data_IF_864453185032
#
_entry.id   IF_864453185032
#
_cell.length_a   1.000
_cell.length_b   1.000
_cell.length_c   1.000
_cell.angle_alpha   90.00
_cell.angle_beta   90.00
_cell.angle_gamma   90.00
#
_symmetry.space_group_name_H-M   'P 1'
#
loop_
_entity.id
_entity.type
_entity.pdbx_description
1 polymer ?
#
# COMPACT_ATOMS: atom_id res chain seq x y z
N UNK A 1 44.14 -28.61 -38.17
CA UNK A 1 43.84 -27.55 -37.87
C UNK A 1 42.30 -27.26 -36.87
N UNK A 2 41.66 -28.25 -37.30
CA UNK A 2 39.73 -28.56 -36.99
C UNK A 2 39.76 -28.36 -35.20
N UNK A 3 40.55 -29.25 -34.69
CA UNK A 3 40.62 -29.66 -32.84
C UNK A 3 40.60 -28.12 -32.46
N UNK A 4 41.69 -27.38 -32.63
CA UNK A 4 41.78 -25.34 -31.96
C UNK A 4 40.38 -24.91 -32.17
N UNK A 5 39.34 -25.39 -33.52
CA UNK A 5 38.41 -24.27 -33.24
C UNK A 5 37.02 -25.08 -32.12
N UNK A 6 37.18 -26.40 -32.69
CA UNK A 6 36.44 -27.06 -31.63
C UNK A 6 36.43 -26.33 -29.94
N UNK A 7 37.74 -26.34 -29.33
CA UNK A 7 37.79 -26.03 -27.71
C UNK A 7 37.49 -24.17 -27.78
N UNK A 8 37.82 -23.74 -28.94
CA UNK A 8 37.52 -21.77 -28.85
C UNK A 8 36.04 -21.74 -28.76
N UNK A 9 35.14 -22.56 -29.80
CA UNK A 9 33.61 -22.47 -29.45
C UNK A 9 33.55 -23.15 -27.77
N UNK A 10 33.81 -24.17 -27.90
CA UNK A 10 33.43 -24.73 -26.62
C UNK A 10 33.62 -23.21 -25.01
N UNK A 11 34.61 -23.51 -25.25
CA UNK A 11 34.76 -22.07 -24.09
C UNK A 11 33.96 -20.63 -24.23
N UNK A 12 33.54 -20.17 -25.91
CA UNK A 12 33.05 -19.37 -26.00
C UNK A 12 31.43 -19.45 -25.62
N UNK A 13 31.23 -20.60 -25.60
CA UNK A 13 29.71 -21.05 -25.18
C UNK A 13 29.72 -21.17 -23.77
N UNK A 14 30.70 -21.89 -23.02
CA UNK A 14 30.46 -21.59 -21.65
C UNK A 14 30.35 -20.25 -20.99
N UNK A 15 31.13 -19.57 -21.49
CA UNK A 15 31.02 -17.74 -20.94
C UNK A 15 29.91 -17.26 -21.14
N UNK A 16 28.89 -17.68 -22.47
CA UNK A 16 27.50 -17.30 -22.64
C UNK A 16 26.77 -17.45 -21.67
N UNK A 17 27.16 -18.95 -21.32
CA UNK A 17 25.71 -19.90 -20.10
C UNK A 17 26.44 -19.32 -19.14
N UNK A 18 27.36 -18.77 -18.81
CA UNK A 18 27.88 -18.32 -17.17
C UNK A 18 27.94 -16.81 -17.40
N UNK A 19 27.08 -16.33 -17.93
CA UNK A 19 26.83 -14.65 -17.85
C UNK A 19 25.43 -14.73 -17.57
N UNK A 20 24.62 -15.58 -18.57
CA UNK A 20 23.06 -15.36 -17.93
C UNK A 20 22.78 -15.86 -16.50
N UNK A 21 23.70 -16.77 -16.19
CA UNK A 21 23.22 -17.15 -14.88
C UNK A 21 23.32 -16.28 -13.36
N UNK A 22 23.90 -15.42 -13.72
CA UNK A 22 24.99 -14.09 -13.06
C UNK A 22 23.40 -12.69 -12.34
N UNK A 23 22.16 -12.36 -13.64
CA UNK A 23 20.87 -12.03 -12.97
C UNK A 23 19.80 -12.38 -12.45
N UNK A 24 20.68 -12.80 -11.33
CA UNK A 24 19.00 -12.56 -10.63
C UNK A 24 18.61 -11.06 -9.69
N UNK A 25 17.87 -10.58 -10.73
CA UNK A 25 17.50 -9.67 -9.89
C UNK A 25 16.00 -10.00 -9.22
N UNK A 26 16.13 -9.42 -7.78
CA UNK A 26 16.00 -9.77 -7.12
C UNK A 26 14.24 -9.22 -7.04
N UNK A 27 13.22 -9.92 -7.75
CA UNK A 27 11.83 -10.12 -7.82
C UNK A 27 10.99 -8.91 -6.03
N UNK A 28 12.13 -8.14 -6.62
CA UNK A 28 10.98 -6.73 -5.41
C UNK A 28 9.45 -6.79 -5.75
N UNK A 29 9.37 -7.77 -4.96
CA UNK A 29 7.53 -7.96 -5.09
C UNK A 29 7.15 -6.63 -4.50
N UNK A 30 6.15 -6.28 -5.29
CA UNK A 30 5.82 -4.82 -5.37
C UNK A 30 4.59 -4.91 -3.92
N UNK A 31 4.66 -3.84 -2.77
CA UNK A 31 3.85 -4.46 -1.48
C UNK A 31 2.21 -4.17 -2.33
N UNK A 32 1.51 -5.30 -2.15
CA UNK A 32 0.42 -5.75 -2.26
C UNK A 32 -0.72 -4.40 -1.78
N UNK A 33 -1.32 -4.18 -3.20
CA UNK A 33 -2.06 -2.75 -3.03
C UNK A 33 -3.62 -3.08 -2.99
N UNK A 34 -4.35 -2.48 -1.91
CA UNK A 34 -5.56 -2.34 -1.55
C UNK A 34 -6.66 -1.25 -2.50
N UNK A 35 -7.84 -1.51 -2.45
CA UNK A 35 -8.69 -0.97 -3.36
C UNK A 35 -9.80 -0.89 -2.08
N UNK A 36 -10.35 0.48 -1.67
CA UNK A 36 -11.69 0.57 -1.10
C UNK A 36 -12.12 1.87 -1.36
N UNK A 37 -13.39 1.56 -1.26
CA UNK A 37 -14.44 2.59 -1.33
C UNK A 37 -15.10 3.09 -0.34
N UNK A 38 -14.63 4.57 -0.31
CA UNK A 38 -14.76 5.03 1.21
C UNK A 38 -16.29 6.07 1.06
N UNK A 39 -17.10 6.20 1.91
CA UNK A 39 -18.04 6.44 1.75
C UNK A 39 -18.45 7.61 3.04
N UNK A 40 -18.83 8.81 2.63
CA UNK A 40 -19.16 9.75 3.76
C UNK A 40 -19.75 8.87 4.86
N UNK A 41 -19.73 8.80 6.06
CA UNK A 41 -20.28 8.62 7.24
C UNK A 41 -20.56 9.72 8.31
N UNK A 42 -21.59 10.60 8.40
CA UNK A 42 -21.63 11.90 9.22
C UNK A 42 -21.45 10.82 10.31
N UNK A 43 -21.63 9.83 11.34
CA UNK A 43 -21.15 9.67 12.62
C UNK A 43 -19.67 9.72 12.81
N UNK A 44 -19.15 9.29 11.84
CA UNK A 44 -17.48 9.54 12.09
C UNK A 44 -17.10 10.93 11.73
N UNK A 45 -17.54 11.84 10.93
CA UNK A 45 -17.63 13.49 11.09
C UNK A 45 -17.69 14.18 12.30
N UNK A 46 -19.05 13.62 12.77
CA UNK A 46 -19.48 13.96 13.93
C UNK A 46 -18.51 13.75 14.70
N UNK A 47 -18.28 12.88 15.12
CA UNK A 47 -17.07 12.17 16.25
C UNK A 47 -16.01 12.64 16.11
N UNK A 48 -15.34 12.77 15.18
CA UNK A 48 -14.11 13.59 14.78
C UNK A 48 -14.36 15.35 15.15
N UNK A 49 -15.50 15.70 14.70
CA UNK A 49 -15.69 16.86 14.84
C UNK A 49 -15.40 17.36 16.47
N UNK A 50 -16.46 16.59 16.89
CA UNK A 50 -16.55 16.77 18.62
C UNK A 50 -15.29 16.68 19.39
N UNK A 51 -14.14 15.96 18.87
CA UNK A 51 -12.73 15.26 19.78
C UNK A 51 -12.24 16.68 19.27
N UNK A 52 -12.43 17.66 18.26
CA UNK A 52 -11.41 18.71 17.64
C UNK A 52 -12.07 19.68 18.61
N UNK A 53 -13.48 20.27 18.48
CA UNK A 53 -14.18 20.68 19.62
C UNK A 53 -13.80 21.03 21.10
N UNK A 54 -14.00 19.85 21.56
CA UNK A 54 -13.78 19.85 22.77
C UNK A 54 -12.20 19.59 23.60
N UNK A 55 -11.52 19.83 22.32
CA UNK A 55 -10.22 19.92 22.76
C UNK A 55 -9.46 18.23 23.76
N UNK A 56 -10.42 17.30 23.23
CA UNK A 56 -10.02 16.20 24.23
C UNK A 56 -8.95 15.42 23.65
N UNK A 57 -7.53 15.90 24.22
CA UNK A 57 -6.50 15.56 23.64
C UNK A 57 -6.19 13.82 23.83
N UNK A 58 -7.11 13.26 24.77
CA UNK A 58 -6.70 11.79 24.88
C UNK A 58 -7.63 10.63 24.35
N UNK A 59 -8.32 11.16 23.48
CA UNK A 59 -9.12 10.58 22.35
C UNK A 59 -8.58 10.36 20.85
N UNK A 60 -8.25 9.02 20.18
CA UNK A 60 -8.30 9.05 18.91
C UNK A 60 -9.38 9.29 17.97
N UNK A 61 -8.91 9.96 16.90
CA UNK A 61 -9.90 10.08 16.04
C UNK A 61 -10.26 8.83 15.15
N UNK A 62 -11.36 8.40 14.80
CA UNK A 62 -11.80 7.74 14.06
C UNK A 62 -11.57 7.43 12.74
N UNK A 63 -10.60 6.86 11.89
CA UNK A 63 -10.20 6.83 10.69
C UNK A 63 -11.09 5.92 9.66
N UNK A 64 -11.19 6.87 8.33
CA UNK A 64 -11.52 5.74 7.30
C UNK A 64 -10.73 4.91 7.00
N UNK A 65 -9.34 4.46 6.74
CA UNK A 65 -8.33 3.66 6.52
C UNK A 65 -7.28 3.53 7.82
N UNK A 66 -6.43 2.53 7.55
CA UNK A 66 -5.30 2.34 8.74
C UNK A 66 -4.35 1.23 8.02
N UNK A 67 -3.84 1.25 8.53
CA UNK A 67 -2.37 0.27 8.16
C UNK A 67 -2.58 -0.38 9.88
N UNK A 68 -2.23 -1.80 9.24
CA UNK A 68 -1.43 -2.50 10.76
C UNK A 68 -0.03 -2.84 10.99
N UNK A 69 0.50 -2.94 11.84
CA UNK A 69 2.02 -3.18 12.42
C UNK A 69 2.84 -2.04 11.91
N UNK A 70 1.94 -0.97 12.27
CA UNK A 70 2.83 0.28 11.88
C UNK A 70 3.67 0.59 10.86
N UNK A 71 2.48 0.20 9.96
CA UNK A 71 3.08 0.49 8.32
C UNK A 71 2.37 1.76 8.10
N UNK A 72 2.89 2.48 7.21
CA UNK A 72 2.72 4.32 6.65
C UNK A 72 1.75 3.72 5.51
N UNK A 73 0.54 4.32 5.14
CA UNK A 73 -0.22 4.74 3.98
C UNK A 73 0.92 5.20 3.35
N UNK A 74 0.06 4.69 1.55
CA UNK A 74 0.94 5.53 0.48
C UNK A 74 -0.23 5.15 -0.85
N UNK A 75 -0.45 6.60 -0.91
CA UNK A 75 -2.05 6.53 -1.61
C UNK A 75 -1.85 6.42 -2.86
N UNK A 76 -1.89 5.49 -3.35
CA UNK A 76 -1.63 5.33 -5.18
C UNK A 76 -2.30 6.05 -6.27
N UNK A 77 -3.70 6.12 -5.99
CA UNK A 77 -4.72 6.52 -6.37
C UNK A 77 -5.97 6.88 -5.79
N UNK A 78 -6.72 7.96 -6.56
CA UNK A 78 -8.42 8.50 -5.91
C UNK A 78 -8.78 8.93 -6.67
N UNK A 79 -9.85 8.43 -6.54
CA UNK A 79 -10.97 9.27 -7.41
C UNK A 79 -12.31 9.11 -6.84
N UNK A 80 -12.68 10.23 -7.15
CA UNK A 80 -14.03 11.09 -6.30
C UNK A 80 -15.16 11.11 -7.63
N UNK A 81 -16.36 9.81 -7.01
CA UNK A 81 -16.93 9.55 -7.74
C UNK A 81 -18.48 9.29 -7.36
N UNK A 82 -19.57 9.11 -7.63
CA UNK A 82 -21.29 9.22 -7.37
C UNK A 82 -21.45 7.82 -6.25
N UNK A 83 -21.66 8.00 -5.04
CA UNK A 83 -22.08 7.08 -4.59
C UNK A 83 -23.49 5.85 -4.97
N UNK A 84 -23.48 4.73 -5.17
CA UNK A 84 -24.60 4.23 -5.53
C UNK A 84 -24.81 2.94 -4.43
N UNK A 85 -25.73 2.56 -5.09
CA UNK A 85 -26.66 1.92 -3.49
C UNK A 85 -25.56 0.91 -3.67
N UNK A 86 -25.13 -0.37 -4.67
CA UNK A 86 -24.35 -0.99 -4.09
C UNK A 86 -22.50 -0.86 -3.62
N UNK A 87 -22.28 0.54 -4.11
CA UNK A 87 -20.98 1.15 -3.39
C UNK A 87 -21.10 1.89 -1.97
N UNK A 88 -22.46 2.34 -1.90
CA UNK A 88 -22.62 2.84 -0.38
C UNK A 88 -23.58 2.43 0.11
N UNK A 89 -24.23 1.28 0.53
CA UNK A 89 -25.69 0.97 0.95
C UNK A 89 -26.41 1.70 1.77
N UNK A 90 -25.87 1.98 2.62
CA UNK A 90 -26.06 2.59 4.35
C UNK A 90 -26.45 4.41 3.67
N UNK A 91 -26.29 4.43 2.73
CA UNK A 91 -26.71 5.86 2.39
C UNK A 91 -28.37 6.13 1.66
N UNK A 92 -28.71 4.64 1.48
CA UNK A 92 -29.66 4.58 0.05
C UNK A 92 -30.81 3.76 1.32
N UNK A 93 -30.79 3.64 2.63
CA UNK A 93 -31.39 2.88 3.00
C UNK A 93 -33.26 3.45 3.06
N UNK A 94 -33.07 4.68 3.01
CA UNK A 94 -34.59 5.38 2.95
C UNK A 94 -34.60 5.24 1.18
N UNK A 95 -35.18 5.01 0.62
CA UNK A 95 -35.45 5.18 -0.85
C UNK A 95 -36.66 6.28 -1.10
N UNK A 96 -35.27 7.16 -1.41
CA UNK A 96 -36.05 8.81 -1.85
C UNK A 96 -35.14 8.82 -3.01
N UNK A 97 -36.13 9.17 -3.95
CA UNK A 97 -35.56 8.97 -5.75
C UNK A 97 -35.00 10.79 -5.49
N UNK A 98 -33.66 10.43 -5.86
CA UNK A 98 -33.03 11.71 -6.17
C UNK A 98 -32.69 11.98 -7.40
N UNK A 99 -33.14 13.09 -8.19
CA UNK A 99 -32.52 13.61 -9.44
C UNK A 99 -31.09 13.19 -10.12
N UNK A 100 -30.01 13.03 -9.16
CA UNK A 100 -29.13 12.73 -8.89
C UNK A 100 -27.85 11.16 -8.85
N UNK A 101 -29.55 10.26 -9.17
CA UNK A 101 -29.14 9.29 -10.03
C UNK A 101 -28.94 8.31 -11.48
N UNK A 102 -29.27 9.55 -12.07
CA UNK A 102 -29.26 9.79 -13.71
C UNK A 102 -27.97 10.55 -14.16
N UNK A 103 -27.17 11.14 -13.20
CA UNK A 103 -26.05 12.01 -13.55
C UNK A 103 -25.22 11.36 -13.79
N UNK A 104 -24.55 12.00 -14.96
CA UNK A 104 -23.12 12.03 -15.84
C UNK A 104 -21.95 12.72 -14.89
N UNK A 105 -20.91 12.19 -14.17
CA UNK A 105 -19.81 12.99 -13.87
C UNK A 105 -18.55 12.76 -14.74
N UNK A 106 -18.51 12.13 -16.21
CA UNK A 106 -17.78 12.83 -16.94
C UNK A 106 -16.93 13.47 -16.99
N UNK A 107 -15.62 13.15 -16.69
CA UNK A 107 -14.54 14.53 -16.53
C UNK A 107 -14.40 15.75 -16.42
N UNK A 108 -15.59 16.23 -15.48
CA UNK A 108 -15.56 17.46 -14.91
C UNK A 108 -14.90 17.29 -13.40
N UNK A 109 -13.69 18.08 -13.34
CA UNK A 109 -13.40 17.86 -11.90
C UNK A 109 -12.22 16.87 -11.26
N UNK A 110 -11.58 15.69 -12.11
CA UNK A 110 -10.91 15.22 -11.77
C UNK A 110 -9.58 15.17 -11.38
N UNK A 111 -9.43 16.54 -11.58
CA UNK A 111 -8.00 17.29 -11.20
C UNK A 111 -7.44 17.36 -9.70
N UNK A 112 -6.45 16.55 -8.98
CA UNK A 112 -5.60 16.75 -7.61
C UNK A 112 -6.67 15.80 -6.45
N UNK A 113 -8.01 14.97 -6.97
CA UNK A 113 -8.14 14.24 -5.73
C UNK A 113 -7.18 12.98 -5.03
N UNK A 114 -6.56 12.44 -6.19
CA UNK A 114 -5.44 12.03 -5.73
C UNK A 114 -4.03 12.80 -4.90
N UNK A 115 -3.95 13.88 -5.34
CA UNK A 115 -2.80 15.11 -4.95
C UNK A 115 -3.63 15.03 -3.57
N UNK A 116 -4.61 15.53 -3.44
CA UNK A 116 -5.33 16.30 -1.65
C UNK A 116 -5.24 14.93 -1.05
N UNK A 117 -6.18 13.67 -1.11
CA UNK A 117 -5.94 13.13 -0.40
C UNK A 117 -4.16 12.02 0.14
N UNK A 118 -3.52 12.39 -0.70
CA UNK A 118 -1.62 12.04 -0.63
C UNK A 118 -1.35 13.15 0.51
N UNK A 119 -1.57 13.99 0.47
CA UNK A 119 -1.37 15.16 0.90
C UNK A 119 -1.82 14.81 2.80
N UNK A 120 -2.99 14.64 2.51
CA UNK A 120 -3.86 14.26 4.00
C UNK A 120 -3.62 12.60 4.49
N UNK A 121 -2.80 12.05 3.84
CA UNK A 121 -3.10 10.47 4.26
C UNK A 121 -1.12 9.70 4.06
N UNK A 122 -0.62 10.40 2.94
CA UNK A 122 0.75 9.76 2.99
C UNK A 122 1.69 10.09 4.00
N UNK A 123 1.97 8.85 4.25
CA UNK A 123 2.77 9.08 5.48
C UNK A 123 2.39 8.84 7.01
N UNK A 124 1.23 8.36 6.86
CA UNK A 124 0.44 8.78 8.44
C UNK A 124 -0.16 6.70 8.87
N UNK A 125 0.15 6.38 9.85
CA UNK A 125 -0.55 4.92 9.68
C UNK A 125 -1.86 4.80 10.04
N UNK A 126 -2.88 6.00 9.62
CA UNK A 126 -4.35 5.97 10.22
C UNK A 126 -4.55 7.43 9.59
N UNK A 127 -5.50 7.23 8.32
CA UNK A 127 -6.02 8.65 7.34
C UNK A 127 -7.27 9.05 7.78
N UNK A 128 -7.12 10.13 8.20
CA UNK A 128 -8.58 10.65 9.19
C UNK A 128 -8.56 12.14 8.23
N UNK A 129 -9.66 12.20 7.40
CA UNK A 129 -9.98 13.62 6.43
C UNK A 129 -11.50 14.03 6.41
N UNK A 130 -11.54 15.12 6.04
CA UNK A 130 -13.18 15.59 5.64
C UNK A 130 -13.64 15.37 4.60
N UNK A 131 -15.10 14.89 4.41
CA UNK A 131 -15.62 15.37 2.87
C UNK A 131 -15.42 16.62 2.29
N UNK A 132 -15.88 18.01 3.21
CA UNK A 132 -15.63 18.74 3.00
C UNK A 132 -13.94 19.49 2.72
N UNK A 133 -13.05 18.61 2.17
CA UNK A 133 -11.62 19.13 2.44
C UNK A 133 -11.86 18.50 0.89
N UNK A 134 -12.34 17.77 0.23
CA UNK A 134 -12.11 17.18 -0.62
C UNK A 134 -12.78 17.88 -2.15
N UNK A 135 -12.37 18.19 -3.28
CA UNK A 135 -12.83 19.04 -4.52
C UNK A 135 -14.42 18.30 -4.67
N UNK A 136 -15.06 19.31 -4.76
CA UNK A 136 -16.63 19.03 -5.33
C UNK A 136 -16.68 18.22 -6.68
N UNK A 137 -17.25 17.81 -6.75
CA UNK A 137 -17.89 16.53 -7.99
C UNK A 137 -18.95 17.57 -8.41
N UNK A 138 -18.99 17.35 -10.03
CA UNK A 138 -19.65 17.99 -10.38
C UNK A 138 -20.54 17.11 -11.45
N UNK A 139 -21.62 17.14 -11.88
CA UNK A 139 -23.21 16.34 -12.24
C UNK A 139 -23.41 17.15 -13.44
N UNK A 140 -23.79 16.05 -14.70
CA UNK A 140 -24.28 16.60 -15.11
C UNK A 140 -25.85 16.11 -15.76
N UNK A 141 -27.19 16.68 -15.63
CA UNK A 141 -28.39 15.78 -15.72
C UNK A 141 -28.47 15.61 -17.41
N UNK A 142 -29.52 14.80 -17.38
CA UNK A 142 -30.50 14.77 -18.87
C UNK A 142 -30.63 15.67 -20.04
N UNK A 143 -30.29 17.00 -18.97
CA UNK A 143 -30.82 18.08 -19.44
C UNK A 143 -29.74 19.16 -19.89
N UNK A 144 -28.58 18.67 -19.90
CA UNK A 144 -27.07 18.79 -20.23
C UNK A 144 -26.97 20.27 -19.17
N UNK A 145 -27.71 20.61 -17.59
CA UNK A 145 -27.36 21.28 -16.48
C UNK A 145 -26.09 20.36 -16.01
N UNK A 146 -25.07 21.72 -15.55
CA UNK A 146 -24.21 21.29 -14.60
C UNK A 146 -24.48 21.90 -12.75
N UNK A 147 -24.75 20.93 -11.97
CA UNK A 147 -24.70 21.54 -10.75
C UNK A 147 -23.76 20.62 -9.72
N UNK A 148 -23.72 20.68 -8.89
CA UNK A 148 -23.05 20.78 -7.62
C UNK A 148 -23.55 19.32 -6.89
N UNK A 149 -22.78 18.08 -7.08
CA UNK A 149 -23.16 16.88 -6.26
C UNK A 149 -23.32 17.17 -4.51
N UNK A 150 -24.33 16.70 -4.16
CA UNK A 150 -24.03 17.10 -2.65
C UNK A 150 -23.05 16.31 -2.40
N UNK A 151 -22.37 16.17 -0.87
CA UNK A 151 -21.27 15.55 -0.82
C UNK A 151 -22.15 14.45 0.38
N UNK A 152 -23.55 14.37 0.73
CA UNK A 152 -23.93 12.78 1.02
C UNK A 152 -24.24 11.62 0.00
N UNK A 153 -23.90 12.12 -1.37
CA UNK A 153 -23.85 11.18 -2.39
C UNK A 153 -22.88 11.24 -2.82
N UNK A 154 -21.51 12.18 -2.44
CA UNK A 154 -20.19 11.34 -2.98
C UNK A 154 -19.40 10.02 -2.22
N UNK A 155 -18.68 9.25 -2.65
CA UNK A 155 -17.73 8.71 -2.59
C UNK A 155 -16.28 8.62 -3.15
N UNK A 156 -15.25 8.26 -2.32
CA UNK A 156 -13.75 8.28 -2.86
C UNK A 156 -13.69 6.53 -3.21
N UNK A 157 -13.24 6.49 -4.25
CA UNK A 157 -12.30 5.05 -4.89
C UNK A 157 -11.26 5.34 -4.58
N UNK A 158 -10.56 4.55 -3.66
CA UNK A 158 -9.18 4.56 -3.40
C UNK A 158 -8.50 3.31 -3.57
N UNK A 159 -6.96 3.55 -4.14
CA UNK A 159 -6.26 2.82 -4.03
C UNK A 159 -4.74 2.94 -3.36
N UNK A 160 -4.92 2.13 -1.89
CA UNK A 160 -3.46 2.50 -1.45
C UNK A 160 -2.66 0.95 -0.91
N UNK A 161 -1.46 1.40 -0.64
CA UNK A 161 -0.56 0.00 0.03
C UNK A 161 -0.10 0.58 1.60
N UNK A 162 -0.34 -0.58 2.15
CA UNK A 162 1.02 -0.64 3.94
C UNK A 162 2.35 -0.69 3.34
N UNK A 163 3.23 0.31 3.30
CA UNK A 163 4.64 0.18 3.61
C UNK A 163 5.03 0.24 4.74
N UNK A 164 5.84 -0.82 5.40
CA UNK A 164 6.22 -0.91 6.77
C UNK A 164 7.15 -0.04 6.42
N UNK A 165 7.61 1.04 7.41
CA UNK A 165 8.93 1.61 7.52
C UNK A 165 10.24 0.40 7.31
N UNK A 166 11.38 0.65 6.04
CA UNK A 166 12.26 -0.17 6.13
C UNK A 166 13.24 -0.34 7.47
N UNK A 167 12.76 -1.00 8.38
CA UNK A 167 13.72 -1.24 9.64
C UNK A 167 15.14 -0.79 8.57
N UNK A 168 16.04 -0.34 8.77
CA UNK A 168 17.16 -0.09 7.76
C UNK A 168 17.68 -0.91 7.48
N UNK A 169 17.85 -1.61 6.82
CA UNK A 169 18.69 -3.18 6.37
C UNK A 169 19.95 -2.77 7.12
N UNK A 170 20.08 -3.72 8.16
CA UNK A 170 21.36 -3.01 8.62
C UNK A 170 22.13 -4.74 8.17
N UNK A 171 23.28 -4.73 7.18
CA UNK A 171 24.06 -5.51 6.09
C UNK A 171 24.32 -6.22 7.43
N UNK A 172 24.32 -6.93 8.15
CA UNK A 172 25.20 -7.67 9.61
C UNK A 172 25.39 -6.27 10.56
N UNK A 173 24.59 -6.64 11.21
CA UNK A 173 24.85 -5.66 12.80
C UNK A 173 26.17 -6.85 13.04
N UNK A 174 27.47 -6.70 12.68
CA UNK A 174 28.48 -6.90 13.10
C UNK A 174 28.15 -8.60 13.63
N UNK A 175 28.01 -9.34 12.50
CA UNK A 175 28.33 -11.16 13.32
C UNK A 175 29.17 -11.73 13.93
N UNK A 176 29.96 -11.00 13.62
CA UNK A 176 31.64 -10.84 14.18
C UNK A 176 31.83 -10.91 15.60
N UNK A 177 30.54 -10.06 16.15
CA UNK A 177 30.80 -9.54 17.71
C UNK A 177 29.48 -9.98 18.40
N UNK A 178 28.51 -10.54 17.64
CA UNK A 178 27.28 -11.31 18.10
C UNK A 178 27.96 -12.11 18.94
N UNK A 179 27.56 -12.37 20.55
CA UNK A 179 27.69 -13.75 21.57
C UNK A 179 27.13 -14.92 20.52
N UNK A 180 25.66 -15.23 20.03
CA UNK A 180 25.42 -16.23 19.70
C UNK A 180 26.06 -16.70 18.41
N UNK A 181 26.99 -16.24 17.81
CA UNK A 181 27.60 -16.24 16.04
C UNK A 181 28.85 -16.54 16.78
N UNK A 182 29.53 -15.72 17.72
CA UNK A 182 31.08 -15.85 17.81
C UNK A 182 31.20 -16.85 18.18
N UNK A 183 30.69 -18.51 19.36
CA UNK A 183 31.05 -19.35 19.92
C UNK A 183 31.14 -20.24 18.79
N UNK A 184 30.74 -20.25 17.53
CA UNK A 184 30.77 -21.62 16.67
C UNK A 184 31.82 -21.03 15.84
N UNK A 185 32.50 -19.66 15.59
CA UNK A 185 33.74 -19.08 14.58
C UNK A 185 35.03 -19.54 15.39
N UNK A 186 34.93 -19.58 17.34
CA UNK A 186 36.06 -19.32 17.74
C UNK A 186 36.44 -21.16 18.27
N UNK A 187 35.71 -21.84 17.40
CA UNK A 187 36.23 -23.60 17.59
C UNK A 187 35.93 -24.03 16.32
N UNK A 188 36.42 -24.01 15.35
CA UNK A 188 36.56 -24.91 14.10
C UNK A 188 36.56 -26.64 13.90
N UNK A 189 37.29 -26.72 15.36
CA UNK A 189 37.89 -28.19 15.72
C UNK A 189 36.70 -28.72 16.40
N UNK A 190 35.58 -28.19 16.88
CA UNK A 190 34.38 -28.89 17.41
C UNK A 190 33.32 -29.77 16.87
N UNK A 191 33.58 -29.47 15.41
CA UNK A 191 32.34 -29.81 14.57
C UNK A 191 32.60 -31.24 13.79
N UNK A 192 34.43 -31.74 13.97
CA UNK A 192 34.58 -32.75 13.40
C UNK A 192 34.83 -34.15 13.93
N UNK A 193 34.38 -33.82 15.12
CA UNK A 193 34.84 -35.21 16.78
C UNK A 193 33.11 -35.85 16.78
N UNK A 194 32.37 -35.33 16.72
CA UNK A 194 31.02 -36.17 17.13
C UNK A 194 30.61 -37.27 16.24
N UNK A 195 30.96 -37.55 15.41
CA UNK A 195 30.29 -38.39 14.31
C UNK A 195 31.20 -40.00 13.89
N UNK A 196 32.29 -39.80 14.80
CA UNK A 196 32.97 -41.33 14.67
C UNK A 196 33.41 -42.32 15.57
N UNK A 197 33.12 -41.76 16.86
CA UNK A 197 33.48 -42.19 17.94
C UNK A 197 32.34 -43.23 18.93
N UNK A 198 31.26 -43.31 18.19
CA UNK A 198 30.01 -44.00 18.52
C UNK A 198 29.78 -44.97 17.65
N UNK A 199 30.73 -45.37 16.45
CA UNK A 199 30.30 -47.02 16.16
C UNK A 199 32.16 -47.20 17.01
N UNK A 200 31.32 -47.95 18.71
CA UNK A 200 31.43 -49.17 19.71
C UNK A 200 31.15 -49.84 19.37
N UNK A 201 31.43 -51.09 19.03
CA UNK A 201 30.83 -52.21 18.95
C UNK A 201 30.29 -52.63 17.81
#
# INVERSE_FOLDING_TARGET
MHLRIQILILIVTCCIALVESTFIVPSILEPPKANRIICRDSRIEQQNANIIQNELQNQEQTPYINCVNNAILKISFANLQISTQSSCPLQFLREKDTSYFTCDTNNFANSNVTNVIKLLCDGKEKCVFNFNQLPVLLCIDQNNDIFELPIEFMSVQLTYNCQTPRRRFRPFSNKRYDTKFTQNIKNPLKTLSYNNLHKVF
#
